data_IF_484508029165
#
_entry.id   IF_484508029165
#
_cell.length_a   1.000
_cell.length_b   1.000
_cell.length_c   1.000
_cell.angle_alpha   90.00
_cell.angle_beta   90.00
_cell.angle_gamma   90.00
#
_symmetry.space_group_name_H-M   'P 1'
#
loop_
_entity.id
_entity.type
_entity.pdbx_description
1 polymer ?
#
# COMPACT_ATOMS: atom_id res chain seq x y z
N UNK A 1 18.72 0.77 -9.95
CA UNK A 1 19.64 2.10 -9.20
C UNK A 1 19.14 2.01 -7.44
N UNK A 2 17.91 2.08 -7.42
CA UNK A 2 17.73 1.75 -5.92
C UNK A 2 18.28 0.76 -4.91
N UNK A 3 18.00 -0.32 -5.49
CA UNK A 3 19.14 -1.86 -5.18
C UNK A 3 20.50 -1.59 -4.57
N UNK A 4 21.38 -0.78 -6.01
CA UNK A 4 22.74 -0.90 -6.55
C UNK A 4 23.15 0.07 -5.21
N UNK A 5 22.32 1.75 -5.33
CA UNK A 5 22.99 2.57 -4.51
C UNK A 5 21.59 3.14 -3.82
N UNK A 6 21.95 2.25 -2.13
CA UNK A 6 20.61 2.25 -1.55
C UNK A 6 20.70 3.65 -0.98
N UNK A 7 20.06 4.58 -0.94
CA UNK A 7 19.33 5.50 -0.13
C UNK A 7 17.60 5.20 0.38
N UNK A 8 17.07 6.24 1.66
CA UNK A 8 16.12 6.67 1.74
C UNK A 8 15.01 6.85 0.76
N UNK A 9 13.64 6.01 0.74
CA UNK A 9 12.84 5.66 -0.11
C UNK A 9 11.39 6.01 0.87
N UNK A 10 10.76 6.46 -0.14
CA UNK A 10 9.10 7.07 0.60
C UNK A 10 8.49 6.06 -0.01
N UNK A 11 6.74 5.88 -0.17
CA UNK A 11 6.09 5.42 -0.42
C UNK A 11 5.85 4.76 -1.67
N UNK A 12 6.18 5.76 -2.92
CA UNK A 12 6.21 5.62 -4.39
C UNK A 12 7.13 4.54 -5.07
N UNK A 13 8.87 5.33 -3.96
CA UNK A 13 9.72 4.22 -4.65
C UNK A 13 9.51 2.62 -3.73
N UNK A 14 8.79 2.57 -2.46
CA UNK A 14 8.81 1.63 -1.92
C UNK A 14 7.51 0.81 -3.13
N UNK A 15 6.81 1.18 -3.87
CA UNK A 15 5.87 0.32 -4.77
C UNK A 15 6.48 0.02 -5.59
N UNK A 16 7.41 0.93 -6.32
CA UNK A 16 7.91 0.51 -7.75
C UNK A 16 9.19 -0.62 -7.14
N UNK A 17 9.64 -0.46 -6.18
CA UNK A 17 10.59 -1.07 -5.80
C UNK A 17 9.66 -2.47 -5.35
N UNK A 18 8.71 -2.85 -4.56
CA UNK A 18 8.22 -3.94 -4.19
C UNK A 18 7.73 -4.37 -5.65
N UNK A 19 7.59 -3.80 -6.93
CA UNK A 19 7.02 -4.37 -8.03
C UNK A 19 8.01 -4.99 -8.95
N UNK A 20 9.11 -4.48 -8.85
CA UNK A 20 10.37 -4.73 -9.12
C UNK A 20 10.92 -6.56 -8.71
N UNK A 21 11.05 -6.26 -6.79
CA UNK A 21 11.61 -7.53 -6.62
C UNK A 21 10.31 -8.81 -6.42
N UNK A 22 8.83 -8.30 -6.74
CA UNK A 22 7.68 -9.70 -7.05
C UNK A 22 7.54 -9.56 -8.63
N UNK A 23 8.31 -9.23 -9.70
CA UNK A 23 8.54 -9.68 -11.07
C UNK A 23 8.36 -10.87 -11.36
N UNK A 24 9.02 -11.60 -10.22
CA UNK A 24 9.10 -13.59 -11.05
C UNK A 24 8.23 -14.04 -10.05
N UNK A 25 7.55 -13.43 -9.35
CA UNK A 25 6.80 -14.78 -8.92
C UNK A 25 5.33 -14.94 -9.38
N UNK A 26 5.38 -15.81 -10.09
CA UNK A 26 3.70 -16.17 -10.70
C UNK A 26 2.57 -16.75 -9.99
N UNK A 27 1.40 -15.84 -10.06
CA UNK A 27 0.51 -16.70 -9.67
C UNK A 27 0.04 -15.63 -8.31
N UNK A 28 1.10 -14.44 -8.19
CA UNK A 28 0.66 -12.69 -6.92
C UNK A 28 0.72 -11.68 -8.34
N UNK A 29 -0.90 -11.75 -7.69
CA UNK A 29 -1.45 -10.21 -8.66
C UNK A 29 -0.93 -9.38 -7.45
N UNK A 30 -0.52 -7.91 -8.12
CA UNK A 30 -0.01 -6.62 -7.48
C UNK A 30 -1.06 -5.29 -7.82
N UNK A 31 -1.48 -4.52 -7.12
CA UNK A 31 -2.48 -3.81 -7.33
C UNK A 31 -2.20 -2.59 -6.43
N UNK A 32 -1.39 -1.85 -7.03
CA UNK A 32 -1.07 -0.06 -6.66
C UNK A 32 -2.47 0.54 -5.99
N UNK A 33 -2.40 1.09 -4.85
CA UNK A 33 -3.53 1.37 -4.28
C UNK A 33 -3.15 2.70 -3.66
N UNK A 34 -4.25 3.85 -3.91
CA UNK A 34 -3.60 5.60 -3.59
C UNK A 34 -4.61 5.90 -2.59
N UNK A 35 -4.40 6.28 -1.71
CA UNK A 35 -5.09 7.09 -1.03
C UNK A 35 -4.60 8.36 -0.78
N UNK A 36 -6.00 9.52 -0.94
CA UNK A 36 -6.04 10.76 -0.74
C UNK A 36 -6.82 11.06 1.24
N UNK A 37 -6.37 11.59 1.71
CA UNK A 37 -6.86 11.49 3.36
C UNK A 37 -6.42 12.98 3.32
N UNK A 38 -7.24 13.60 3.82
CA UNK A 38 -7.49 15.21 4.97
C UNK A 38 -7.16 14.85 6.47
N UNK A 39 -6.27 15.86 7.48
CA UNK A 39 -6.14 15.81 8.55
C UNK A 39 -5.90 17.22 8.70
N UNK A 40 -6.79 17.69 9.86
CA UNK A 40 -6.44 19.20 10.06
C UNK A 40 -6.19 20.10 8.75
N UNK A 41 -7.50 20.03 8.28
CA UNK A 41 -7.72 20.93 6.95
C UNK A 41 -6.54 20.39 5.52
N UNK A 42 -5.31 19.38 5.74
CA UNK A 42 -4.60 19.34 4.82
C UNK A 42 -4.76 17.75 4.33
N UNK A 43 -4.47 18.01 3.03
CA UNK A 43 -4.66 16.92 1.90
C UNK A 43 -3.49 16.45 1.74
N UNK A 44 -3.26 14.72 2.47
CA UNK A 44 -2.10 14.25 1.83
C UNK A 44 -2.40 12.95 0.84
N UNK A 45 -1.06 12.31 0.46
CA UNK A 45 -1.24 11.44 -0.75
C UNK A 45 -0.30 10.18 0.21
N UNK A 46 -1.03 9.05 -0.17
CA UNK A 46 -0.23 8.02 0.20
C UNK A 46 -0.72 6.62 -0.52
N UNK A 47 0.39 6.03 -0.90
CA UNK A 47 0.95 4.39 -1.89
C UNK A 47 0.67 3.55 -1.01
N UNK A 48 0.39 2.39 -1.49
CA UNK A 48 0.74 1.16 -1.10
C UNK A 48 0.38 0.20 -2.65
N UNK A 49 0.76 -1.45 -2.24
CA UNK A 49 1.04 -1.93 -3.37
C UNK A 49 0.37 -3.53 -2.77
N UNK A 50 -1.08 -3.45 -2.96
CA UNK A 50 -1.58 -4.41 -2.63
C UNK A 50 -1.67 -5.71 -3.27
N UNK A 51 -1.60 -6.94 -2.75
CA UNK A 51 -0.64 -8.01 -3.36
C UNK A 51 -1.60 -9.43 -3.17
N UNK A 52 -2.60 -10.21 -4.14
CA UNK A 52 -3.05 -11.34 -3.86
C UNK A 52 -1.92 -12.37 -4.23
N UNK A 53 -2.17 -13.13 -3.73
CA UNK A 53 -2.05 -14.29 -3.01
C UNK A 53 -2.73 -15.64 -2.99
N UNK A 54 -3.13 -16.50 -4.11
CA UNK A 54 -4.15 -17.71 -4.45
C UNK A 54 -5.91 -16.28 -3.60
N UNK A 55 -6.01 -17.23 -2.77
CA UNK A 55 -7.32 -16.52 -1.84
C UNK A 55 -7.08 -15.09 -0.86
N UNK A 56 -5.36 -14.82 -0.50
CA UNK A 56 -5.49 -14.06 0.54
C UNK A 56 -4.64 -12.89 -0.21
N UNK A 57 -5.14 -11.72 0.70
CA UNK A 57 -4.44 -10.61 0.19
C UNK A 57 -3.56 -9.64 1.35
N UNK A 58 -2.61 -9.42 0.95
CA UNK A 58 -1.63 -8.50 2.10
C UNK A 58 -1.51 -7.25 1.56
N UNK A 59 -0.05 -6.77 1.55
CA UNK A 59 0.11 -5.19 1.10
C UNK A 59 1.55 -4.92 1.46
N UNK A 60 2.19 -4.47 0.08
CA UNK A 60 4.00 -3.37 0.55
C UNK A 60 3.59 -1.73 0.77
N UNK A 61 4.49 -1.72 1.48
CA UNK A 61 3.85 0.25 1.42
C UNK A 61 5.07 0.72 2.58
N UNK A 62 5.42 1.78 2.57
CA UNK A 62 6.29 2.76 3.42
C UNK A 62 5.37 3.75 3.87
N UNK A 63 5.28 3.98 5.07
CA UNK A 63 4.80 4.95 5.84
C UNK A 63 5.83 5.36 6.74
N UNK A 64 5.80 6.23 7.42
CA UNK A 64 5.91 7.14 8.70
C UNK A 64 5.42 6.27 10.22
N UNK A 65 3.73 5.64 9.69
CA UNK A 65 3.00 5.12 10.85
C UNK A 65 3.21 3.53 10.46
N UNK A 66 3.60 2.73 11.36
CA UNK A 66 3.84 1.36 11.00
C UNK A 66 2.42 0.83 10.54
N UNK A 67 1.39 1.24 10.80
CA UNK A 67 -0.07 0.65 10.68
C UNK A 67 -0.81 1.04 9.18
N UNK A 68 0.55 2.34 8.82
CA UNK A 68 -0.39 2.29 7.36
C UNK A 68 1.14 1.84 6.25
N UNK A 69 2.08 0.97 6.82
CA UNK A 69 3.33 0.40 5.77
C UNK A 69 2.59 -0.98 5.38
N UNK A 70 3.37 -1.73 5.52
CA UNK A 70 3.19 -3.32 4.91
C UNK A 70 2.45 -3.88 5.94
N UNK A 71 1.25 -5.08 5.23
CA UNK A 71 0.85 -5.93 5.87
C UNK A 71 0.88 -7.62 5.34
N UNK A 72 0.95 -8.56 6.05
CA UNK A 72 0.65 -9.92 5.97
C UNK A 72 -0.34 -10.03 5.04
N UNK A 73 0.13 -11.40 4.54
CA UNK A 73 -1.52 -12.13 3.47
C UNK A 73 -2.14 -12.74 4.14
N UNK A 74 -2.81 -12.15 4.99
CA UNK A 74 -4.20 -12.86 6.14
C UNK A 74 -5.73 -12.74 5.64
N UNK A 75 -5.78 -11.56 4.72
CA UNK A 75 -6.77 -10.85 4.27
C UNK A 75 -7.49 -11.43 3.42
N UNK A 76 -8.83 -12.02 3.68
CA UNK A 76 -9.65 -12.58 2.75
C UNK A 76 -10.20 -12.09 1.64
N UNK A 77 -9.72 -10.91 1.51
CA UNK A 77 -10.68 -10.03 0.32
C UNK A 77 -9.99 -8.93 0.68
N UNK A 78 -9.82 -7.90 -0.91
CA UNK A 78 -9.25 -6.83 -0.98
C UNK A 78 -10.43 -5.56 -0.09
N UNK A 79 -11.77 -5.59 0.07
CA UNK A 79 -12.06 -5.09 1.04
C UNK A 79 -11.86 -4.76 2.32
N UNK A 80 -11.68 -6.37 2.74
CA UNK A 80 -11.25 -6.39 4.08
C UNK A 80 -9.37 -5.55 4.42
N UNK A 81 -9.07 -5.62 3.42
CA UNK A 81 -7.60 -4.80 3.85
C UNK A 81 -7.52 -3.25 3.79
N UNK A 82 -8.17 -3.02 2.91
CA UNK A 82 -8.95 -1.22 2.76
C UNK A 82 -9.43 -0.80 3.76
N UNK A 83 -10.08 -1.77 4.37
CA UNK A 83 -11.13 -1.05 5.56
C UNK A 83 -10.18 -1.19 6.84
N UNK A 84 -8.91 -2.21 6.70
CA UNK A 84 -8.28 -2.02 7.77
C UNK A 84 -7.02 -0.76 7.59
N UNK A 85 -6.79 -0.35 6.47
CA UNK A 85 -6.07 0.85 6.06
C UNK A 85 -6.98 2.31 6.35
N UNK A 86 -8.26 2.03 6.09
CA UNK A 86 -9.10 2.82 7.06
C UNK A 86 -8.99 3.42 8.05
N UNK A 87 -9.37 2.00 8.90
CA UNK A 87 -9.62 2.04 10.34
C UNK A 87 -7.84 2.64 11.19
N UNK A 88 -7.01 2.02 10.36
CA UNK A 88 -5.35 3.33 10.77
C UNK A 88 -5.41 4.25 10.41
N UNK A 89 -6.19 4.91 9.12
CA UNK A 89 -6.15 6.14 9.00
C UNK A 89 -7.31 7.53 9.99
N UNK A 90 -8.24 6.43 10.38
CA UNK A 90 -9.06 7.01 11.49
C UNK A 90 -8.49 7.35 12.82
N UNK A 91 -7.97 6.28 13.18
CA UNK A 91 -6.94 6.04 14.44
C UNK A 91 -5.99 7.46 14.50
N UNK A 92 -5.45 7.80 13.26
CA UNK A 92 -4.40 8.98 13.17
C UNK A 92 -5.07 10.18 12.80
N UNK A 93 -6.19 10.24 13.12
CA UNK A 93 -7.53 11.34 12.91
C UNK A 93 -7.17 11.99 11.21
N UNK A 94 -7.06 11.10 10.16
CA UNK A 94 -7.28 10.94 8.82
C UNK A 94 -9.06 10.89 8.38
N UNK A 95 -9.01 11.69 7.54
CA UNK A 95 -10.66 10.90 6.80
C UNK A 95 -10.07 10.78 5.39
N UNK A 96 -10.42 9.21 4.96
CA UNK A 96 -10.11 8.96 3.70
C UNK A 96 -11.20 9.68 2.85
N UNK A 97 -10.61 10.68 1.97
CA UNK A 97 -11.54 11.65 0.34
C UNK A 97 -11.49 10.89 -0.71
N UNK A 98 -10.74 10.20 -0.70
CA UNK A 98 -10.43 9.51 -2.03
C UNK A 98 -9.41 8.25 -2.22
N UNK A 99 -10.05 7.09 -3.21
CA UNK A 99 -9.50 5.79 -3.23
C UNK A 99 -9.29 5.71 -4.54
N UNK A 100 -7.97 5.36 -4.72
CA UNK A 100 -7.88 5.20 -6.11
C UNK A 100 -6.94 3.40 -6.30
N UNK A 101 -7.70 2.80 -7.69
CA UNK A 101 -7.13 1.57 -7.54
C UNK A 101 -6.49 1.59 -8.87
N UNK A 102 -4.88 1.02 -9.00
CA UNK A 102 -4.29 1.11 -10.27
C UNK A 102 -5.05 -0.36 -11.25
N UNK A 103 -4.30 -0.92 -12.21
CA UNK A 103 -4.49 -2.34 -12.97
C UNK A 103 -3.66 -3.31 -12.30
N UNK A 104 -3.61 -4.48 -12.40
CA UNK A 104 -2.76 -5.05 -11.85
C UNK A 104 -1.13 -5.42 -13.00
N UNK A 105 -0.26 -5.36 -12.26
CA UNK A 105 1.13 -5.44 -12.68
C UNK A 105 1.75 -6.27 -12.34
#
# INVERSE_FOLDING_TARGET
QMIHSPQAIKCVEGVILAIYLTAGLQGVERLPVGFETEQDTKIHQHIILVVRNGKKFGAFGMSREADLAGREIEFDSFSSIVSDYKRAYEGHRHTIQKLWVGLPV
#
